data_IF_704263823845
#
_entry.id   IF_704263823845
#
_cell.length_a   1.000
_cell.length_b   1.000
_cell.length_c   1.000
_cell.angle_alpha   90.00
_cell.angle_beta   90.00
_cell.angle_gamma   90.00
#
_symmetry.space_group_name_H-M   'P 1'
#
loop_
_entity.id
_entity.type
_entity.pdbx_description
1 polymer ?
#
# COMPACT_ATOMS: atom_id res chain seq x y z
N UNK A 1 -0.23 27.36 1.65
CA UNK A 1 -0.44 26.94 0.47
C UNK A 1 -0.21 25.40 0.62
N UNK A 2 -1.20 24.93 0.17
CA UNK A 2 -1.07 23.20 -0.51
C UNK A 2 0.07 22.64 -1.27
N UNK A 3 0.70 21.63 -1.39
CA UNK A 3 1.26 21.44 -2.25
C UNK A 3 0.50 21.28 -3.62
N UNK A 4 -0.33 20.83 -3.68
CA UNK A 4 -1.37 21.01 -4.95
C UNK A 4 -1.38 22.36 -5.50
N UNK A 5 -1.60 22.97 -4.49
CA UNK A 5 -1.99 24.38 -5.25
C UNK A 5 -0.38 25.14 -6.14
N UNK A 6 0.68 24.65 -5.12
CA UNK A 6 1.88 25.37 -5.82
C UNK A 6 2.28 24.30 -7.05
N UNK A 7 1.96 22.74 -7.20
CA UNK A 7 1.73 22.11 -8.34
C UNK A 7 1.13 22.99 -9.67
N UNK A 8 -0.22 22.65 -9.14
CA UNK A 8 -1.07 23.44 -10.42
C UNK A 8 -0.75 24.78 -10.52
N UNK A 9 -0.25 25.62 -9.75
CA UNK A 9 0.59 27.02 -10.17
C UNK A 9 1.33 26.91 -11.46
N UNK A 10 2.41 25.55 -10.65
CA UNK A 10 3.46 25.53 -11.50
C UNK A 10 3.27 24.98 -13.37
N UNK A 11 2.55 24.45 -12.79
CA UNK A 11 1.94 22.94 -14.41
C UNK A 11 0.55 23.99 -15.19
N UNK A 12 0.46 25.29 -14.57
CA UNK A 12 -1.22 25.76 -15.34
C UNK A 12 -2.44 24.14 -15.55
N UNK A 13 -2.40 23.41 -14.69
CA UNK A 13 -3.28 22.16 -14.76
C UNK A 13 -4.03 21.92 -13.45
N UNK A 14 -5.18 21.47 -13.80
CA UNK A 14 -5.60 20.47 -12.27
C UNK A 14 -4.79 19.56 -12.08
N UNK A 15 -4.65 19.33 -11.02
CA UNK A 15 -4.49 18.14 -10.46
C UNK A 15 -5.15 17.09 -9.29
N UNK A 16 -5.00 15.75 -9.16
CA UNK A 16 -5.45 14.69 -8.37
C UNK A 16 -4.34 14.28 -7.90
N UNK A 17 -4.43 14.00 -6.49
CA UNK A 17 -3.37 13.28 -5.74
C UNK A 17 -4.28 12.23 -4.82
N UNK A 18 -3.04 11.21 -5.32
CA UNK A 18 -3.91 9.90 -4.59
C UNK A 18 -2.95 9.18 -3.88
N UNK A 19 -3.26 8.24 -2.82
CA UNK A 19 -2.34 7.34 -2.35
C UNK A 19 -1.59 6.39 -3.24
N UNK A 20 -0.34 6.03 -3.43
CA UNK A 20 -0.03 5.04 -4.01
C UNK A 20 -0.29 3.54 -4.13
N UNK A 21 -0.89 3.20 -3.59
CA UNK A 21 -1.67 1.63 -3.42
C UNK A 21 -2.43 1.99 -4.41
N UNK A 22 -3.77 3.25 -3.31
CA UNK A 22 -4.98 3.48 -4.81
C UNK A 22 -4.82 3.60 -6.13
N UNK A 23 -3.83 4.41 -6.50
CA UNK A 23 -2.88 4.49 -7.79
C UNK A 23 -2.74 3.35 -8.55
N UNK A 24 -2.42 2.01 -8.32
CA UNK A 24 -2.08 0.72 -8.23
C UNK A 24 -2.94 -0.20 -8.60
N UNK A 25 -4.06 -0.10 -8.11
CA UNK A 25 -5.30 -0.27 -7.81
C UNK A 25 -6.21 -0.25 -8.78
N UNK A 26 -6.32 1.48 -8.87
CA UNK A 26 -6.82 1.35 -10.24
C UNK A 26 -6.34 1.62 -11.93
N UNK A 27 -4.56 1.66 -11.79
CA UNK A 27 -4.08 1.13 -12.94
C UNK A 27 -4.30 -0.34 -13.24
N UNK A 28 -4.15 -0.97 -12.68
CA UNK A 28 -4.19 -2.40 -12.97
C UNK A 28 -6.15 -2.80 -13.07
N UNK A 29 -6.80 -2.21 -12.55
CA UNK A 29 -8.70 -2.12 -12.93
C UNK A 29 -8.59 -1.85 -14.08
N UNK A 30 -8.32 -0.44 -15.07
CA UNK A 30 -8.49 0.13 -15.69
C UNK A 30 -7.74 -0.54 -16.95
N UNK A 31 -6.02 -0.59 -16.89
CA UNK A 31 -5.12 -0.63 -17.97
C UNK A 31 -4.83 -1.81 -17.88
N UNK A 32 -4.61 -2.74 -16.19
CA UNK A 32 -3.61 -3.79 -16.02
C UNK A 32 -4.43 -5.15 -16.36
N UNK A 33 -3.85 -5.71 -15.38
CA UNK A 33 -4.01 -7.59 -15.02
C UNK A 33 -5.55 -7.68 -14.67
N UNK A 34 -6.01 -6.85 -13.96
CA UNK A 34 -7.65 -6.69 -13.52
C UNK A 34 -8.56 -6.00 -14.13
N UNK A 35 -8.78 -5.93 -15.22
CA UNK A 35 -9.08 -5.19 -15.96
C UNK A 35 -10.54 -6.26 -16.51
N UNK A 36 -11.72 -5.62 -16.18
CA UNK A 36 -13.38 -6.46 -16.15
C UNK A 36 -13.64 -6.83 -15.34
N UNK A 37 -12.89 -6.75 -14.15
CA UNK A 37 -13.11 -6.79 -12.85
C UNK A 37 -13.90 -6.02 -12.11
N UNK A 38 -14.97 -6.30 -11.68
CA UNK A 38 -16.02 -5.41 -10.66
C UNK A 38 -15.83 -4.97 -9.44
N UNK A 39 -15.05 -5.69 -8.70
CA UNK A 39 -14.31 -5.64 -7.41
C UNK A 39 -12.88 -5.91 -7.42
N UNK A 40 -11.82 -5.02 -7.61
CA UNK A 40 -10.59 -5.50 -7.53
C UNK A 40 -9.64 -4.55 -6.00
N UNK A 41 -9.22 -5.73 -5.20
CA UNK A 41 -8.23 -5.33 -4.16
C UNK A 41 -7.00 -5.77 -4.80
N UNK A 42 -6.01 -4.34 -5.00
CA UNK A 42 -4.87 -4.58 -5.23
C UNK A 42 -4.15 -4.26 -3.95
N UNK A 43 -3.08 -5.14 -3.60
CA UNK A 43 -1.78 -5.15 -3.08
C UNK A 43 -0.77 -4.72 -3.19
N UNK A 44 0.22 -4.13 -2.98
CA UNK A 44 1.55 -3.72 -2.51
C UNK A 44 2.30 -4.23 -1.62
N UNK A 45 3.59 -5.09 -1.93
CA UNK A 45 4.06 -5.37 -0.60
C UNK A 45 5.88 -4.97 -1.40
N UNK A 46 6.52 -4.46 -0.31
CA UNK A 46 7.73 -3.55 -0.78
C UNK A 46 8.75 -3.42 0.93
N UNK A 47 8.98 -1.45 0.54
CA UNK A 47 9.18 -1.05 1.92
C UNK A 47 8.25 -1.43 3.19
N UNK A 48 7.06 -0.93 3.06
CA UNK A 48 5.82 -1.57 3.68
C UNK A 48 5.17 -2.74 3.09
N UNK A 49 3.10 -1.94 3.68
CA UNK A 49 2.11 -3.10 3.40
C UNK A 49 1.51 -1.94 2.95
N UNK A 50 0.93 -2.10 1.27
CA UNK A 50 0.00 -1.01 1.13
C UNK A 50 -1.54 -1.52 0.03
N UNK A 51 -2.41 -0.87 0.42
CA UNK A 51 -3.73 -1.57 -0.16
C UNK A 51 -4.86 -0.60 -1.08
N UNK A 52 -5.36 -0.57 -2.12
CA UNK A 52 -6.09 -0.06 -2.86
C UNK A 52 -7.45 -0.74 -3.49
N UNK A 53 -8.51 -0.18 -3.18
CA UNK A 53 -9.77 -0.93 -3.42
C UNK A 53 -10.71 -0.14 -4.56
N UNK A 54 -10.93 -1.08 -5.65
CA UNK A 54 -11.86 -0.13 -6.90
C UNK A 54 -13.45 -1.03 -7.07
N UNK A 55 -14.23 -0.42 -7.12
CA UNK A 55 -15.48 -0.93 -7.37
C UNK A 55 -16.41 0.05 -8.32
N UNK A 56 -16.49 -0.83 -9.43
CA UNK A 56 -17.26 -0.86 -10.47
C UNK A 56 -16.01 0.38 -11.47
N UNK A 57 -15.18 -0.15 -11.33
CA UNK A 57 -14.01 0.70 -11.95
C UNK A 57 -13.51 2.85 -11.26
N UNK A 58 -14.26 2.67 -10.10
CA UNK A 58 -13.74 3.99 -9.22
C UNK A 58 -13.18 3.31 -7.67
N UNK A 59 -12.23 4.13 -7.42
CA UNK A 59 -11.79 4.07 -6.31
C UNK A 59 -12.11 4.00 -4.93
N UNK A 60 -12.79 3.28 -4.18
CA UNK A 60 -13.24 3.27 -3.10
C UNK A 60 -12.37 3.59 -2.18
N UNK A 61 -12.41 5.18 -1.44
CA UNK A 61 -12.05 5.74 -0.47
C UNK A 61 -12.07 5.48 0.85
N UNK A 62 -13.37 5.24 0.88
CA UNK A 62 -14.16 5.65 2.44
C UNK A 62 -14.62 6.55 2.52
N UNK A 63 -15.17 6.93 3.46
CA UNK A 63 -15.89 8.05 4.36
C UNK A 63 -14.53 8.95 4.84
N UNK A 64 -13.21 8.19 5.36
CA UNK A 64 -12.21 8.84 5.74
C UNK A 64 -10.85 9.30 4.74
N UNK A 65 -11.14 8.52 3.99
CA UNK A 65 -10.19 9.06 2.51
C UNK A 65 -8.82 7.85 3.23
N UNK A 66 -8.81 6.82 3.93
CA UNK A 66 -8.24 5.96 4.42
C UNK A 66 -8.68 4.55 4.30
N UNK A 67 -9.64 4.26 3.36
CA UNK A 67 -10.02 2.77 2.99
C UNK A 67 -8.42 2.40 2.10
N UNK A 68 -8.40 1.05 2.47
CA UNK A 68 -7.13 0.14 1.55
C UNK A 68 -5.92 0.35 2.53
N UNK A 69 -5.91 1.42 3.89
CA UNK A 69 -4.79 1.15 4.82
C UNK A 69 -4.89 -0.37 5.41
N UNK A 70 -4.58 -0.99 4.96
CA UNK A 70 -4.71 -2.26 5.33
C UNK A 70 -3.87 -2.99 5.97
N UNK A 71 -2.55 -3.11 5.89
CA UNK A 71 -0.75 -2.68 6.14
C UNK A 71 -1.60 -2.56 7.44
N UNK A 72 -2.34 -1.81 8.03
CA UNK A 72 -1.82 -2.03 9.61
C UNK A 72 -3.29 -2.61 10.14
N UNK A 73 -4.16 -3.15 9.60
CA UNK A 73 -5.04 -4.23 10.59
C UNK A 73 -4.62 -5.21 10.66
N UNK A 74 -4.64 -5.46 12.63
CA UNK A 74 -4.17 -6.78 12.91
C UNK A 74 -4.12 -7.68 12.44
N UNK A 75 -3.33 -8.10 12.10
CA UNK A 75 -3.48 -9.86 11.94
C UNK A 75 -2.84 -10.83 12.61
N UNK A 76 -2.05 -10.32 13.78
CA UNK A 76 -1.35 -11.10 15.17
C UNK A 76 -2.08 -10.28 16.48
N UNK A 77 -2.69 -10.57 17.09
CA UNK A 77 -3.22 -9.75 18.77
C UNK A 77 -1.82 -10.22 19.15
N UNK A 78 -1.65 -8.74 20.37
CA UNK A 78 -0.35 -8.39 20.75
C UNK A 78 1.07 -9.16 20.19
N UNK A 79 0.77 -9.04 18.82
CA UNK A 79 2.25 -9.39 18.01
C UNK A 79 2.83 -8.36 17.76
N UNK A 80 3.80 -7.95 17.15
CA UNK A 80 5.33 -6.98 17.01
C UNK A 80 4.62 -5.63 17.30
N UNK A 81 5.18 -5.09 17.33
CA UNK A 81 4.70 -3.45 17.07
C UNK A 81 4.88 -2.63 16.16
N UNK A 82 4.17 -1.42 15.70
CA UNK A 82 4.36 -1.02 14.23
C UNK A 82 4.33 0.64 14.49
N UNK A 83 4.70 1.33 13.63
CA UNK A 83 5.46 2.45 14.07
C UNK A 83 3.70 3.07 14.31
N UNK A 84 2.83 2.88 13.74
CA UNK A 84 1.08 3.24 13.75
C UNK A 84 1.39 3.14 15.05
N UNK A 85 1.48 2.83 16.29
CA UNK A 85 1.43 3.06 17.53
C UNK A 85 0.53 2.00 17.80
N UNK A 86 0.38 0.91 17.14
CA UNK A 86 -0.49 -0.19 17.32
C UNK A 86 0.58 -1.74 17.16
N UNK A 87 -0.32 -2.67 17.83
CA UNK A 87 0.17 -4.00 17.33
C UNK A 87 0.04 -4.67 16.87
N UNK A 88 0.56 -5.79 15.77
CA UNK A 88 0.13 -6.83 15.17
C UNK A 88 0.01 -6.46 13.78
N UNK A 89 0.33 -5.82 13.43
CA UNK A 89 -0.22 -5.31 11.49
C UNK A 89 0.26 -6.00 10.94
N UNK A 90 -0.26 -5.97 9.70
CA UNK A 90 0.08 -6.81 8.77
C UNK A 90 1.14 -6.65 8.10
N UNK A 91 1.85 -5.17 8.52
CA UNK A 91 3.18 -4.65 7.70
C UNK A 91 4.30 -5.34 8.24
N UNK A 92 4.50 -5.79 9.61
CA UNK A 92 5.11 -5.80 10.83
C UNK A 92 5.47 -7.86 10.24
N UNK A 93 4.64 -8.30 9.15
CA UNK A 93 5.21 -9.66 8.92
C UNK A 93 5.53 -9.26 7.75
N UNK A 94 4.61 -9.02 6.76
CA UNK A 94 5.05 -9.26 5.58
C UNK A 94 5.38 -7.99 4.42
N UNK A 95 6.29 -7.11 5.00
CA UNK A 95 6.98 -5.90 4.38
C UNK A 95 8.43 -6.70 4.08
N UNK A 96 8.45 -6.10 2.94
CA UNK A 96 10.26 -6.41 2.76
C UNK A 96 11.34 -6.99 3.50
N UNK A 97 11.09 -5.92 4.69
CA UNK A 97 12.28 -5.85 5.44
C UNK A 97 11.85 -6.67 6.74
N UNK A 98 10.76 -6.73 6.69
CA UNK A 98 10.47 -8.02 7.62
C UNK A 98 10.85 -9.54 7.44
N UNK A 99 10.71 -9.79 5.84
CA UNK A 99 10.80 -10.55 5.65
C UNK A 99 12.97 -10.94 5.34
N UNK A 100 13.11 -10.30 5.02
CA UNK A 100 14.20 -10.29 4.54
C UNK A 100 15.00 -10.50 5.74
N UNK A 101 14.49 -9.77 7.55
CA UNK A 101 14.94 -10.03 8.49
C UNK A 101 14.61 -11.64 9.06
N UNK A 102 13.59 -11.72 8.74
CA UNK A 102 12.66 -13.21 9.12
C UNK A 102 13.80 -14.42 8.82
N UNK A 103 13.73 -14.40 7.07
CA UNK A 103 14.83 -14.97 6.46
C UNK A 103 15.92 -15.31 7.40
N UNK A 104 16.38 -14.03 7.26
CA UNK A 104 17.91 -14.40 8.56
C UNK A 104 17.76 -14.95 9.87
N UNK A 105 16.86 -14.77 10.52
CA UNK A 105 16.19 -15.17 12.09
C UNK A 105 16.45 -16.65 11.55
N UNK A 106 15.58 -17.31 10.51
CA UNK A 106 15.63 -19.03 10.12
C UNK A 106 16.70 -19.37 9.62
N UNK A 107 17.70 -18.62 8.75
CA UNK A 107 18.42 -19.66 7.98
C UNK A 107 20.05 -18.86 8.76
N UNK A 108 19.54 -17.91 9.11
CA UNK A 108 21.27 -17.31 9.55
C UNK A 108 22.01 -17.08 7.94
N UNK A 109 21.32 -16.86 6.90
CA UNK A 109 21.84 -16.11 5.69
C UNK A 109 21.39 -14.63 5.39
N UNK A 110 22.33 -13.90 5.41
CA UNK A 110 21.54 -12.62 4.55
C UNK A 110 21.65 -13.00 3.11
N UNK A 111 20.44 -12.98 2.34
CA UNK A 111 20.27 -12.94 0.66
C UNK A 111 20.35 -11.59 0.37
N UNK A 112 21.24 -11.41 0.04
CA UNK A 112 21.62 -10.17 -1.37
C UNK A 112 21.16 -10.47 -2.67
N UNK A 113 20.32 -10.24 -2.98
CA UNK A 113 19.68 -9.85 -4.61
C UNK A 113 20.57 -9.54 -5.03
N UNK A 114 21.43 -10.25 -6.12
CA UNK A 114 22.73 -9.61 -6.37
C UNK A 114 23.91 -9.58 -5.94
N UNK A 115 24.37 -10.88 -5.86
CA UNK A 115 25.65 -11.13 -6.91
C UNK A 115 25.07 -12.55 -7.96
#
# INVERSE_FOLDING_TARGET
MSLKNDIENGLDHEIITENDANCFALAESSLGSAKGYDVVFGVIMGTGVGGGIVINGTLHKGSTNIAGEWGHHTLHPNGNECYCGKQGCVETYISGPVIEKRWLEITGKKNRYNQ
#
